data_IF_694238461975
#
_entry.id   IF_694238461975
#
_cell.length_a   1.000
_cell.length_b   1.000
_cell.length_c   1.000
_cell.angle_alpha   90.00
_cell.angle_beta   90.00
_cell.angle_gamma   90.00
#
_symmetry.space_group_name_H-M   'P 1'
#
loop_
_entity.id
_entity.type
_entity.pdbx_description
1 polymer ?
#
# COMPACT_ATOMS: atom_id res chain seq x y z
N UNK A 1 8.77 0.34 -11.52
CA UNK A 1 7.33 -0.75 -10.84
C UNK A 1 7.21 -1.85 -10.36
N UNK A 2 7.81 -2.85 -11.19
CA UNK A 2 8.07 -4.35 -11.07
C UNK A 2 9.51 -4.46 -9.86
N UNK A 3 10.31 -3.72 -10.19
CA UNK A 3 11.44 -3.42 -9.09
C UNK A 3 11.25 -3.36 -7.97
N UNK A 4 10.28 -2.25 -8.23
CA UNK A 4 9.70 -1.49 -6.63
C UNK A 4 9.02 -2.88 -5.88
N UNK A 5 8.24 -3.41 -6.29
CA UNK A 5 7.30 -4.28 -6.04
C UNK A 5 8.09 -5.52 -5.45
N UNK A 6 9.59 -5.97 -6.19
CA UNK A 6 10.16 -6.95 -5.59
C UNK A 6 11.04 -6.95 -4.71
N UNK A 7 11.65 -5.09 -4.86
CA UNK A 7 12.44 -5.21 -3.63
C UNK A 7 11.68 -4.87 -2.27
N UNK A 8 10.22 -4.42 -2.18
CA UNK A 8 9.56 -4.18 -0.75
C UNK A 8 8.78 -5.55 -0.09
N UNK A 9 8.94 -6.54 -1.45
CA UNK A 9 8.27 -7.86 -1.07
C UNK A 9 9.46 -8.46 -0.37
N UNK A 10 10.97 -8.43 -0.73
CA UNK A 10 11.47 -9.02 -0.19
C UNK A 10 12.05 -8.62 1.57
N UNK A 11 11.50 -7.44 1.92
CA UNK A 11 11.91 -7.03 2.83
C UNK A 11 10.29 -6.56 3.92
N UNK A 12 9.41 -7.05 3.78
CA UNK A 12 7.93 -7.80 4.52
C UNK A 12 8.00 -7.91 5.85
N UNK A 13 8.76 -8.95 5.97
CA UNK A 13 9.49 -9.19 7.15
C UNK A 13 9.91 -8.89 8.28
N UNK A 14 10.93 -7.39 7.62
CA UNK A 14 11.49 -6.51 8.35
C UNK A 14 11.01 -5.34 8.81
N UNK A 15 9.34 -5.43 8.03
CA UNK A 15 8.77 -3.80 8.49
C UNK A 15 8.09 -4.21 9.37
N UNK A 16 7.59 -5.14 9.90
CA UNK A 16 6.87 -4.91 11.23
C UNK A 16 7.54 -4.51 12.64
N UNK A 17 6.88 -3.24 13.16
CA UNK A 17 7.76 -2.49 14.24
C UNK A 17 8.29 -1.08 14.05
N UNK A 18 8.52 -1.42 12.56
CA UNK A 18 8.84 -0.01 12.07
C UNK A 18 8.18 1.58 12.34
N UNK A 19 8.38 2.23 11.93
CA UNK A 19 7.76 3.78 12.33
C UNK A 19 8.32 4.80 10.93
N UNK A 20 7.28 5.11 10.18
CA UNK A 20 6.65 6.06 9.17
C UNK A 20 6.04 7.53 9.10
N UNK A 21 6.74 8.23 10.00
CA UNK A 21 6.36 9.41 10.43
C UNK A 21 5.41 9.17 11.76
N UNK A 22 3.89 9.07 11.99
CA UNK A 22 3.48 8.82 12.72
C UNK A 22 2.74 7.22 13.12
N UNK A 23 3.27 6.68 11.65
CA UNK A 23 2.63 5.47 11.55
C UNK A 23 3.43 4.49 11.65
N UNK A 24 2.99 3.13 12.78
CA UNK A 24 3.79 1.98 12.93
C UNK A 24 2.99 0.94 12.07
N UNK A 25 4.23 0.24 11.72
CA UNK A 25 3.91 -1.21 10.98
C UNK A 25 3.35 -2.03 11.71
N UNK A 26 2.47 -2.98 11.74
CA UNK A 26 1.80 -4.05 12.44
C UNK A 26 2.07 -5.23 12.14
N UNK A 27 1.84 -5.00 10.63
CA UNK A 27 2.15 -6.55 9.75
C UNK A 27 1.92 -5.77 8.20
N UNK A 28 3.19 -6.52 7.51
CA UNK A 28 3.35 -6.47 6.22
C UNK A 28 3.23 -7.55 5.33
N UNK A 29 2.53 -7.69 4.64
CA UNK A 29 2.47 -9.48 3.90
C UNK A 29 2.17 -9.20 2.10
N UNK A 30 2.63 -9.94 1.68
CA UNK A 30 1.78 -10.29 0.12
C UNK A 30 0.65 -11.39 -0.31
N UNK A 31 -0.78 -10.99 -0.64
CA UNK A 31 -1.65 -11.13 0.16
C UNK A 31 -1.39 -12.16 -1.02
N UNK A 32 -2.92 -13.74 -0.31
CA UNK A 32 -2.93 -14.86 -1.40
C UNK A 32 -4.18 -14.98 -1.16
N UNK A 33 -4.74 -15.84 -1.94
CA UNK A 33 -6.22 -15.97 -1.29
C UNK A 33 -6.40 -17.49 -1.89
N UNK A 34 -6.69 -18.48 -0.33
CA UNK A 34 -7.09 -20.03 -0.97
C UNK A 34 -9.14 -19.82 -0.75
N UNK A 35 -9.60 -20.26 -2.16
CA UNK A 35 -11.03 -20.51 -2.62
C UNK A 35 -11.18 -21.48 -1.72
N UNK A 36 -12.18 -21.48 -0.84
CA UNK A 36 -13.03 -22.21 -0.21
C UNK A 36 -13.68 -23.40 -0.69
N UNK A 37 -14.37 -23.07 -2.29
CA UNK A 37 -15.10 -24.19 -3.31
C UNK A 37 -14.37 -25.16 -3.91
N UNK A 38 -12.99 -24.63 -4.18
CA UNK A 38 -12.69 -25.45 -5.03
C UNK A 38 -10.88 -25.70 -4.63
N UNK A 39 -10.81 -24.83 -3.50
CA UNK A 39 -9.20 -25.18 -3.18
C UNK A 39 -7.80 -24.64 -3.81
N UNK A 40 -8.31 -23.90 -5.07
CA UNK A 40 -7.37 -22.98 -5.67
C UNK A 40 -6.43 -21.88 -5.03
N UNK A 41 -5.34 -21.75 -4.88
CA UNK A 41 -4.77 -20.24 -4.43
C UNK A 41 -4.49 -19.42 -5.22
N UNK A 42 -4.45 -18.46 -5.29
CA UNK A 42 -3.60 -17.75 -5.82
C UNK A 42 -2.98 -16.22 -5.07
N UNK A 43 -1.67 -16.49 -5.31
CA UNK A 43 -0.56 -15.30 -5.03
C UNK A 43 -0.29 -14.52 -5.46
N UNK A 44 0.47 -13.66 -4.73
CA UNK A 44 1.26 -12.46 -4.95
C UNK A 44 0.08 -11.43 -5.68
N UNK A 45 -1.36 -10.94 -5.02
CA UNK A 45 -2.20 -10.31 -5.68
C UNK A 45 -2.67 -9.15 -4.63
N UNK A 46 -1.44 -8.64 -3.99
CA UNK A 46 -0.29 -7.16 -3.39
C UNK A 46 -0.13 -7.29 -1.85
N UNK A 47 0.98 -6.20 -2.57
CA UNK A 47 1.55 -5.65 -1.06
C UNK A 47 0.28 -5.27 -0.07
N UNK A 48 -0.06 -5.98 1.16
CA UNK A 48 -0.83 -5.12 2.19
C UNK A 48 0.30 -4.75 3.58
N UNK A 49 0.20 -3.51 4.40
CA UNK A 49 0.28 -2.79 5.12
C UNK A 49 -0.15 -2.31 6.01
N UNK A 50 -0.15 -2.49 7.07
CA UNK A 50 -1.16 -2.72 8.33
C UNK A 50 -0.28 -1.67 8.86
N UNK A 51 -0.69 -0.88 9.74
CA UNK A 51 -0.70 0.53 10.78
C UNK A 51 -1.43 0.36 12.13
N UNK A 52 -0.72 0.42 13.06
CA UNK A 52 -1.10 0.82 14.18
C UNK A 52 -2.18 1.79 14.69
N UNK A 53 -2.34 2.44 13.62
CA UNK A 53 -3.16 4.07 14.00
C UNK A 53 -4.27 3.29 13.22
N UNK A 54 -5.10 2.70 12.75
CA UNK A 54 -5.69 2.06 12.01
C UNK A 54 -5.72 2.39 10.15
N UNK A 55 -4.48 2.17 10.35
CA UNK A 55 -4.31 2.79 8.19
C UNK A 55 -4.21 1.70 7.33
N UNK A 56 -4.10 1.17 6.53
CA UNK A 56 -3.67 0.41 5.47
C UNK A 56 -3.16 0.69 4.41
N UNK A 57 -1.93 0.62 3.58
CA UNK A 57 -1.93 0.69 2.74
C UNK A 57 -1.80 -0.81 1.54
N UNK A 58 -2.04 -0.43 0.32
CA UNK A 58 -2.35 -1.79 -0.34
C UNK A 58 -1.46 -1.38 -1.78
N UNK A 59 -0.47 -2.11 -2.48
CA UNK A 59 0.45 -2.16 -3.70
C UNK A 59 0.18 -2.90 -4.61
N UNK A 60 -0.32 -2.70 -4.98
CA UNK A 60 -0.55 -3.91 -6.77
C UNK A 60 -0.22 -3.17 -7.85
N UNK A 61 0.80 -4.27 -8.89
CA UNK A 61 0.92 -4.38 -10.05
C UNK A 61 -0.13 -5.42 -10.98
N UNK A 62 -0.69 -4.25 -11.52
CA UNK A 62 -1.55 -4.66 -12.82
C UNK A 62 -1.43 -4.32 -14.09
N UNK A 63 -1.63 -5.16 -15.71
CA UNK A 63 -1.49 -5.03 -16.58
C UNK A 63 0.16 -5.48 -16.61
N UNK A 64 0.38 -6.45 -16.31
CA UNK A 64 1.94 -6.86 -16.76
C UNK A 64 2.54 -7.52 -18.37
N UNK A 65 1.77 -6.86 -19.12
CA UNK A 65 1.88 -7.26 -20.72
C UNK A 65 2.60 -6.33 -21.31
N UNK A 66 2.65 -6.73 -22.92
CA UNK A 66 3.39 -5.65 -24.00
C UNK A 66 3.41 -4.13 -23.39
N UNK A 67 2.40 -3.40 -22.76
CA UNK A 67 1.88 -2.22 -23.29
C UNK A 67 2.85 -1.72 -21.40
N UNK A 68 3.81 -2.52 -20.10
CA UNK A 68 4.20 -1.76 -19.04
C UNK A 68 2.97 -2.00 -18.07
N UNK A 69 3.51 -1.74 -17.22
CA UNK A 69 2.99 -2.59 -15.72
C UNK A 69 1.97 -1.32 -15.03
N UNK A 70 1.16 -0.79 -14.85
CA UNK A 70 0.01 -0.16 -14.07
C UNK A 70 0.21 -0.50 -12.64
N UNK A 71 0.92 0.36 -11.86
CA UNK A 71 0.97 0.19 -9.88
C UNK A 71 -0.33 0.88 -9.91
N UNK A 72 -0.98 0.16 -8.77
CA UNK A 72 -1.89 1.26 -8.19
C UNK A 72 -2.05 0.65 -6.29
N UNK A 73 -2.38 1.95 -5.98
CA UNK A 73 -2.05 2.04 -4.71
C UNK A 73 -3.30 2.71 -3.72
N UNK A 74 -3.81 1.87 -3.15
CA UNK A 74 -4.59 2.22 -2.38
C UNK A 74 -4.40 2.86 -0.78
N UNK A 75 -4.85 3.04 -0.18
CA UNK A 75 -4.89 4.06 1.09
C UNK A 75 -5.78 4.18 1.86
N UNK A 76 -6.17 3.43 2.99
CA UNK A 76 -7.23 3.91 3.89
C UNK A 76 -6.48 4.09 5.25
N UNK A 77 -7.62 4.77 5.82
CA UNK A 77 -7.51 5.18 7.67
C UNK A 77 -9.01 5.29 7.96
N UNK A 78 -9.02 4.58 8.81
CA UNK A 78 -9.86 4.42 10.51
C UNK A 78 -10.49 5.65 11.04
N UNK A 79 -11.57 6.28 11.30
CA UNK A 79 -11.61 7.53 12.26
C UNK A 79 -12.96 6.94 12.86
N UNK A 80 -12.76 6.94 14.03
CA UNK A 80 -14.23 6.15 14.93
C UNK A 80 -15.38 7.16 15.17
N UNK A 81 -14.64 8.66 15.23
CA UNK A 81 -15.66 9.96 14.97
C UNK A 81 -15.96 9.86 16.22
N UNK A 82 -17.13 11.06 16.41
CA UNK A 82 -17.26 11.94 15.36
C UNK A 82 -16.73 12.83 14.92
N UNK A 83 -15.03 13.13 15.54
CA UNK A 83 -14.53 14.18 14.91
C UNK A 83 -13.89 13.58 13.71
N UNK A 84 -13.00 13.95 12.69
CA UNK A 84 -12.46 13.78 11.64
C UNK A 84 -13.16 13.11 10.17
N UNK A 85 -14.61 12.88 10.55
CA UNK A 85 -15.33 12.16 9.54
C UNK A 85 -15.55 13.04 8.50
N UNK A 86 -15.67 14.41 8.74
CA UNK A 86 -16.46 15.51 7.76
C UNK A 86 -14.27 16.26 7.15
N UNK A 87 -13.37 15.69 7.48
CA UNK A 87 -12.13 15.85 6.83
C UNK A 87 -12.41 15.76 5.46
N UNK A 88 -11.48 16.59 5.02
CA UNK A 88 -11.07 16.60 3.43
C UNK A 88 -10.07 15.03 3.59
N UNK A 89 -10.50 14.26 2.19
CA UNK A 89 -10.28 12.71 2.80
C UNK A 89 -8.20 12.79 1.81
N UNK A 90 -7.97 13.78 1.26
CA UNK A 90 -6.53 13.96 1.45
C UNK A 90 -5.72 14.50 2.48
N UNK A 91 -6.47 15.17 3.30
CA UNK A 91 -6.16 15.95 4.57
C UNK A 91 -5.75 14.38 5.70
N UNK A 92 -6.73 13.70 5.50
CA UNK A 92 -7.17 13.10 6.37
C UNK A 92 -6.21 11.61 5.94
N UNK A 93 -5.91 11.29 4.54
CA UNK A 93 -5.01 10.64 4.10
C UNK A 93 -3.20 10.96 4.52
N UNK A 94 -3.11 12.40 4.59
CA UNK A 94 -1.66 12.97 4.47
C UNK A 94 -0.81 12.40 5.28
N UNK A 95 -1.21 11.60 6.55
CA UNK A 95 -0.09 10.48 7.40
C UNK A 95 0.47 9.27 6.11
N UNK A 96 -0.72 8.57 5.28
CA UNK A 96 -0.58 7.73 5.01
C UNK A 96 -0.19 7.63 3.30
N UNK A 97 -0.41 8.48 2.95
CA UNK A 97 0.70 9.49 1.58
C UNK A 97 1.99 9.18 2.13
N UNK A 98 2.45 9.91 3.18
CA UNK A 98 3.66 10.42 3.60
C UNK A 98 4.82 8.94 3.50
N UNK A 99 3.79 8.07 4.74
CA UNK A 99 4.66 6.82 4.62
C UNK A 99 4.95 6.15 3.21
N UNK A 100 3.69 5.95 2.24
CA UNK A 100 3.72 5.40 1.25
C UNK A 100 4.86 5.70 0.89
N UNK A 101 5.19 7.17 0.23
CA UNK A 101 6.74 7.58 0.28
C UNK A 101 8.06 7.41 0.63
N UNK A 102 7.70 7.91 1.93
CA UNK A 102 8.87 6.99 2.56
C UNK A 102 9.00 5.30 2.47
N UNK A 103 8.07 4.64 2.71
CA UNK A 103 8.39 3.11 2.11
C UNK A 103 8.88 3.03 0.99
N UNK A 104 8.36 3.26 0.12
CA UNK A 104 8.28 2.71 -1.22
C UNK A 104 9.12 4.14 -2.60
N UNK A 105 9.82 5.14 -1.87
CA UNK A 105 10.49 6.05 -2.74
C UNK A 105 9.44 6.21 -4.12
N UNK A 106 8.16 6.32 -4.43
CA UNK A 106 7.91 6.08 -5.77
C UNK A 106 8.30 7.20 -6.71
N UNK A 107 8.39 8.33 -6.28
CA UNK A 107 8.97 9.98 -6.78
C UNK A 107 9.70 9.25 -7.37
N UNK A 108 11.03 8.81 -6.79
CA UNK A 108 12.68 8.81 -7.26
C UNK A 108 12.09 7.66 -8.26
N UNK A 109 11.95 6.30 -7.95
CA UNK A 109 11.63 4.90 -8.71
C UNK A 109 10.77 5.12 -9.52
N UNK A 110 9.94 5.88 -9.71
CA UNK A 110 9.12 5.92 -11.19
C UNK A 110 9.26 7.09 -11.79
N UNK A 111 10.06 7.85 -11.55
CA UNK A 111 10.09 9.40 -11.98
C UNK A 111 8.49 10.54 -12.12
N UNK A 112 8.12 10.48 -11.28
CA UNK A 112 6.30 10.92 -10.99
C UNK A 112 6.68 12.03 -9.90
N UNK A 113 6.07 12.77 -10.31
CA UNK A 113 5.57 13.56 -9.55
C UNK A 113 4.07 13.27 -8.81
N UNK A 114 3.28 12.38 -9.00
CA UNK A 114 2.57 12.29 -8.05
C UNK A 114 1.40 11.03 -9.47
N UNK A 115 0.29 10.49 -8.78
CA UNK A 115 -0.30 9.39 -9.29
C UNK A 115 -1.06 10.07 -10.79
N UNK A 116 -1.23 9.08 -12.02
CA UNK A 116 -2.09 9.49 -13.25
C UNK A 116 -3.71 9.86 -13.16
N UNK A 117 -3.96 9.21 -11.69
CA UNK A 117 -5.47 9.09 -11.78
C UNK A 117 -5.50 8.96 -10.01
N UNK A 118 -6.32 9.68 -9.30
CA UNK A 118 -6.93 9.76 -8.14
C UNK A 118 -8.89 9.37 -8.56
N UNK A 119 -9.19 8.63 -7.24
CA UNK A 119 -10.29 8.39 -7.22
C UNK A 119 -10.87 8.60 -5.61
#
# INVERSE_FOLDING_TARGET
>A
AQELITDLRARLDALAGQDFGPLTVTQAEDFSYLDPVDGSVTVHQGLQIHFKQGARLVLRLSGTGTAGATLRVYMERYAAGPEGLTQDAQAALAPVIAATDALSDLKTRLGRDGPDVVT
#
